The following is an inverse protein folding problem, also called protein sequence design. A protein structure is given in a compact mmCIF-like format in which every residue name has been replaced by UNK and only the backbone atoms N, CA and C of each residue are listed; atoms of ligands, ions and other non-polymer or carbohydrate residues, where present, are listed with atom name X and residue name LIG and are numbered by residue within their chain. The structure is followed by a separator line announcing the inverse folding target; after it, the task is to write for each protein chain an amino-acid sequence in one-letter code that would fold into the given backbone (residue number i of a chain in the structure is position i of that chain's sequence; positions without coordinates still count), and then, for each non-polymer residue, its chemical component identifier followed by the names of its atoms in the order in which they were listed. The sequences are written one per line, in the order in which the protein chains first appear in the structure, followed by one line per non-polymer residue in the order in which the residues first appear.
data_IF_459999160619
#
_entry.id   IF_459999160619
#
_cell.length_a   1.000
_cell.length_b   1.000
_cell.length_c   1.000
_cell.angle_alpha   90.00
_cell.angle_beta   90.00
_cell.angle_gamma   90.00
#
_symmetry.space_group_name_H-M   'P 1'
#
loop_
_entity.id
_entity.type
_entity.pdbx_description
1 polymer ?
#
# COMPACT_ATOMS: atom_id res chain seq x y z
N UNK A 1 -5.91 -25.97 49.95
CA UNK A 1 -5.93 -26.44 48.25
C UNK A 1 -4.73 -25.17 47.54
N UNK A 2 -3.91 -25.50 47.44
CA UNK A 2 -2.76 -24.88 46.88
C UNK A 2 -3.25 -24.19 45.68
N UNK A 3 -3.60 -22.94 45.35
CA UNK A 3 -3.20 -22.78 44.03
C UNK A 3 -2.26 -22.76 43.25
N UNK A 4 -1.46 -23.70 42.76
CA UNK A 4 -0.33 -23.61 41.87
C UNK A 4 -0.47 -22.53 41.09
N UNK A 5 0.50 -21.75 41.36
CA UNK A 5 0.68 -20.46 39.84
C UNK A 5 1.05 -21.37 39.09
N UNK A 6 0.45 -20.68 37.72
CA UNK A 6 1.14 -21.21 37.03
C UNK A 6 2.51 -20.92 35.98
N UNK A 7 2.75 -21.55 35.21
CA UNK A 7 4.67 -21.50 35.73
C UNK A 7 4.70 -20.39 34.72
N UNK A 8 3.96 -19.92 33.91
CA UNK A 8 4.12 -18.21 33.52
C UNK A 8 4.39 -17.44 34.01
N UNK A 9 3.87 -17.35 35.50
CA UNK A 9 4.09 -16.14 36.18
C UNK A 9 5.70 -16.34 36.72
N UNK A 10 6.58 -16.78 36.42
CA UNK A 10 7.92 -16.73 37.14
C UNK A 10 8.76 -16.77 35.90
N UNK A 11 8.61 -16.96 34.59
CA UNK A 11 9.88 -16.39 33.30
C UNK A 11 9.99 -14.80 33.81
N UNK A 12 11.35 -14.73 34.05
CA UNK A 12 11.93 -13.43 33.40
C UNK A 12 11.61 -12.94 32.53
N UNK A 13 11.23 -11.87 32.29
CA UNK A 13 10.52 -11.77 30.18
C UNK A 13 11.69 -11.33 29.83
N UNK A 14 11.70 -12.37 28.58
CA UNK A 14 12.40 -12.76 27.47
C UNK A 14 13.23 -11.38 27.86
N UNK A 15 14.61 -11.08 27.38
CA UNK A 15 15.26 -9.84 26.99
C UNK A 15 14.80 -9.28 26.00
N UNK A 16 13.93 -8.15 25.48
CA UNK A 16 13.34 -7.64 24.42
C UNK A 16 14.55 -7.63 23.25
N UNK A 17 14.87 -8.51 22.50
CA UNK A 17 16.39 -8.44 21.86
C UNK A 17 15.92 -7.02 21.20
N UNK A 18 17.50 -6.73 20.50
CA UNK A 18 17.82 -5.68 19.82
C UNK A 18 16.61 -5.72 18.10
N UNK A 19 16.43 -6.96 17.88
CA UNK A 19 15.68 -7.59 16.72
C UNK A 19 14.51 -7.30 16.86
N UNK A 20 13.89 -7.15 17.57
CA UNK A 20 12.20 -6.31 17.49
C UNK A 20 12.11 -5.18 17.05
N UNK A 21 13.21 -4.02 17.93
CA UNK A 21 13.16 -2.95 17.40
C UNK A 21 13.79 -2.35 16.01
N UNK A 22 14.91 -3.14 15.26
CA UNK A 22 15.32 -3.27 14.32
C UNK A 22 13.82 -4.02 13.07
N UNK A 23 13.20 -5.39 13.78
CA UNK A 23 12.02 -5.33 12.85
C UNK A 23 11.07 -4.34 12.49
N UNK A 24 10.66 -3.60 13.87
CA UNK A 24 10.04 -2.31 13.46
C UNK A 24 10.20 -1.03 12.89
N UNK A 25 11.68 -0.84 12.72
CA UNK A 25 12.16 -0.01 11.88
C UNK A 25 11.94 -0.71 10.42
N UNK A 26 12.48 -1.50 9.70
CA UNK A 26 12.56 -2.12 8.68
C UNK A 26 11.22 -2.14 8.16
N UNK A 27 9.93 -2.24 9.30
CA UNK A 27 8.69 -2.06 8.48
C UNK A 27 8.17 -0.77 8.15
N UNK A 28 8.83 0.15 9.05
CA UNK A 28 8.59 1.54 8.75
C UNK A 28 8.83 2.43 7.62
N UNK A 29 10.68 1.43 7.43
CA UNK A 29 11.31 2.36 6.21
C UNK A 29 10.50 1.97 5.24
N UNK A 30 10.59 0.22 5.05
CA UNK A 30 9.68 -0.59 3.66
C UNK A 30 8.41 0.09 3.41
N UNK A 31 7.51 0.52 4.57
CA UNK A 31 6.40 1.34 4.45
C UNK A 31 6.51 2.63 3.78
N UNK A 32 7.35 3.38 4.23
CA UNK A 32 7.73 4.65 3.65
C UNK A 32 8.44 5.04 2.31
N UNK A 33 8.92 3.67 1.76
CA UNK A 33 9.68 3.71 0.57
C UNK A 33 8.56 3.19 -0.38
N UNK A 34 7.29 2.51 0.07
CA UNK A 34 6.68 1.79 -0.94
C UNK A 34 5.48 3.71 -0.80
N UNK A 35 5.10 3.87 0.03
CA UNK A 35 4.46 5.26 -0.46
C UNK A 35 5.19 6.34 -1.12
N UNK A 36 6.39 6.63 -1.09
CA UNK A 36 6.80 7.78 -1.89
C UNK A 36 7.07 6.66 -3.48
N UNK A 37 6.92 5.66 -3.52
CA UNK A 37 6.99 4.86 -4.73
C UNK A 37 5.13 4.73 -5.21
N UNK A 38 4.37 4.61 -4.77
CA UNK A 38 2.78 5.07 -4.83
C UNK A 38 2.78 6.21 -5.74
N UNK A 39 3.52 7.22 -5.19
CA UNK A 39 2.96 8.76 -5.49
C UNK A 39 3.89 8.85 -6.51
N UNK A 40 4.96 8.64 -6.33
CA UNK A 40 5.91 8.66 -7.81
C UNK A 40 4.87 7.76 -9.27
N UNK A 41 4.37 6.54 -8.90
CA UNK A 41 3.85 5.61 -9.64
C UNK A 41 2.75 6.56 -10.06
N UNK A 42 2.10 6.95 -9.74
CA UNK A 42 0.61 7.75 -9.73
C UNK A 42 0.96 8.84 -10.51
N UNK A 43 1.96 9.35 -10.49
CA UNK A 43 2.39 10.72 -11.03
C UNK A 43 2.76 9.95 -12.68
N UNK A 44 3.94 8.83 -12.57
CA UNK A 44 3.85 8.72 -13.72
C UNK A 44 2.82 7.79 -14.97
N UNK A 45 1.87 7.21 -14.22
CA UNK A 45 1.31 6.65 -14.95
C UNK A 45 -0.02 7.70 -15.49
N UNK A 46 -0.11 8.87 -14.42
CA UNK A 46 -0.89 9.46 -14.63
C UNK A 46 -0.46 11.08 -16.08
N UNK A 47 0.67 10.90 -16.03
CA UNK A 47 0.93 12.00 -17.06
C UNK A 47 0.36 11.50 -18.59
N UNK A 48 -0.03 10.79 -18.76
CA UNK A 48 -0.88 10.60 -19.71
C UNK A 48 -2.23 11.25 -19.97
N UNK A 49 -2.54 11.69 -18.93
CA UNK A 49 -3.84 12.85 -18.79
C UNK A 49 -3.31 14.20 -19.59
N UNK A 50 -2.20 14.38 -19.56
CA UNK A 50 -1.37 15.53 -20.24
C UNK A 50 -1.54 15.13 -21.54
N UNK A 51 -0.72 14.34 -22.08
CA UNK A 51 -0.81 13.13 -22.98
C UNK A 51 0.01 12.02 -23.20
N UNK A 52 -0.71 11.52 -24.18
CA UNK A 52 0.51 9.95 -24.16
C UNK A 52 1.82 10.31 -24.92
N UNK A 53 2.61 10.82 -25.37
CA UNK A 53 3.73 11.63 -25.31
C UNK A 53 4.53 11.53 -24.32
N UNK A 54 3.79 12.14 -23.00
CA UNK A 54 4.30 12.55 -22.03
C UNK A 54 5.30 11.57 -21.44
N UNK A 55 3.87 10.84 -21.54
CA UNK A 55 4.39 9.14 -20.23
C UNK A 55 5.18 8.60 -21.23
N UNK A 56 5.06 8.46 -22.65
CA UNK A 56 6.09 7.90 -23.04
C UNK A 56 7.67 8.20 -23.13
N UNK A 57 7.40 9.52 -22.73
CA UNK A 57 8.60 9.91 -22.81
C UNK A 57 9.25 9.86 -20.96
N UNK A 58 9.02 9.72 -20.57
CA UNK A 58 9.08 9.56 -18.77
C UNK A 58 9.19 7.89 -18.37
N UNK A 59 8.57 7.15 -19.41
CA UNK A 59 8.58 5.55 -19.51
C UNK A 59 9.85 5.56 -20.24
N UNK A 60 10.19 6.10 -21.12
CA UNK A 60 11.48 5.96 -22.08
C UNK A 60 12.61 6.18 -21.16
N UNK A 61 12.84 7.39 -20.63
CA UNK A 61 13.54 7.88 -19.71
C UNK A 61 13.80 6.82 -18.31
N UNK A 62 12.56 5.69 -17.58
CA UNK A 62 13.28 4.61 -16.88
C UNK A 62 13.44 3.28 -17.94
N UNK A 63 13.16 3.42 -19.05
CA UNK A 63 13.80 2.41 -19.39
C UNK A 63 15.62 2.15 -19.86
N UNK A 64 16.07 3.81 -20.81
CA UNK A 64 17.06 3.73 -20.88
C UNK A 64 18.05 3.44 -19.62
N UNK A 65 17.62 4.07 -18.25
CA UNK A 65 18.51 4.77 -17.22
C UNK A 65 18.42 3.02 -16.54
N UNK A 66 17.80 1.46 -16.98
CA UNK A 66 17.16 0.77 -16.51
C UNK A 66 16.74 0.57 -15.14
N UNK A 67 16.22 1.61 -14.93
CA UNK A 67 15.47 1.82 -13.64
C UNK A 67 14.22 0.73 -13.11
N UNK A 68 13.29 0.65 -14.79
CA UNK A 68 12.48 -0.33 -14.56
C UNK A 68 12.37 -1.75 -14.67
N UNK A 69 14.03 -2.35 -15.05
CA UNK A 69 14.18 -3.71 -14.97
C UNK A 69 15.15 -3.45 -13.31
N UNK A 70 15.62 -2.71 -13.16
CA UNK A 70 16.16 -3.10 -11.91
C UNK A 70 15.60 -2.77 -10.37
N UNK A 71 14.64 -1.70 -10.78
CA UNK A 71 13.90 -1.17 -9.18
C UNK A 71 12.48 -1.31 -9.54
N UNK A 72 12.32 -1.78 -10.63
CA UNK A 72 10.98 -3.11 -10.85
C UNK A 72 11.01 -4.40 -9.59
N UNK A 73 12.14 -5.17 -9.68
CA UNK A 73 12.58 -6.57 -8.77
C UNK A 73 12.76 -6.00 -7.21
N UNK A 74 13.35 -5.01 -7.46
CA UNK A 74 13.93 -4.18 -5.65
C UNK A 74 12.11 -3.78 -5.25
N UNK A 75 10.99 -2.83 -5.63
CA UNK A 75 10.04 -2.73 -4.92
C UNK A 75 9.08 -4.07 -5.10
N UNK A 76 9.13 -5.20 -6.07
CA UNK A 76 8.46 -6.16 -5.96
C UNK A 76 9.12 -6.91 -4.43
N UNK A 77 10.44 -7.04 -4.21
CA UNK A 77 11.24 -7.41 -2.91
C UNK A 77 10.57 -6.74 -1.71
N UNK A 78 10.73 -5.81 -1.75
CA UNK A 78 10.59 -4.35 -1.06
C UNK A 78 8.83 -4.63 -0.30
N UNK A 79 8.06 -4.90 -1.48
CA UNK A 79 6.90 -5.52 -0.73
C UNK A 79 6.28 -6.75 -0.21
N UNK A 80 7.55 -7.91 -0.56
CA UNK A 80 6.82 -8.95 0.02
C UNK A 80 8.25 -8.94 1.71
N UNK A 81 8.55 -7.95 1.54
CA UNK A 81 9.43 -7.50 3.04
C UNK A 81 8.62 -6.74 4.03
N UNK A 82 7.77 -5.74 3.03
CA UNK A 82 7.01 -5.15 4.32
C UNK A 82 5.84 -6.07 4.37
N UNK A 83 4.97 -6.73 3.56
CA UNK A 83 4.03 -7.36 3.34
C UNK A 83 4.43 -8.67 4.65
N UNK A 84 5.60 -9.72 4.83
CA UNK A 84 6.12 -10.19 5.42
C UNK A 84 6.22 -9.46 7.22
N UNK A 85 6.69 -8.60 7.24
CA UNK A 85 6.78 -7.49 8.31
C UNK A 85 5.69 -6.94 9.29
N UNK A 86 4.61 -6.77 8.13
CA UNK A 86 3.08 -6.15 8.63
C UNK A 86 2.33 -7.15 9.37
N UNK A 87 2.58 -8.48 7.89
CA UNK A 87 1.94 -9.69 9.01
C UNK A 87 2.02 -10.04 9.90
N UNK A 88 2.63 -10.09 10.60
CA UNK A 88 2.99 -10.43 12.25
C UNK A 88 1.90 -9.42 12.73
N UNK A 89 1.57 -8.20 12.62
CA UNK A 89 0.37 -7.51 13.61
C UNK A 89 -1.13 -7.97 12.42
N UNK A 90 -1.31 -9.11 12.03
CA UNK A 90 -2.84 -9.57 11.59
C UNK A 90 -3.18 -10.65 11.92
N UNK A 91 -4.50 -10.28 12.84
CA UNK A 91 -4.85 -11.65 13.55
C UNK A 91 -5.57 -12.21 12.33
N UNK A 92 -4.84 -13.88 11.94
CA UNK A 92 -5.03 -14.69 11.04
C UNK A 92 -6.26 -15.58 12.04
N UNK A 93 -6.12 -15.96 13.25
CA UNK A 93 -7.05 -16.68 13.58
C UNK A 93 -8.12 -16.24 13.46
N UNK A 94 -9.37 -17.20 13.39
CA UNK A 94 -10.82 -16.91 13.59
C UNK A 94 -11.38 -15.65 14.79
N UNK A 95 -10.82 -16.40 16.08
CA UNK A 95 -10.45 -16.01 17.48
C UNK A 95 -10.42 -14.34 17.52
N UNK A 96 -9.22 -14.60 17.19
CA UNK A 96 -8.38 -12.98 17.13
C UNK A 96 -9.23 -12.23 16.25
N UNK A 97 -9.99 -12.36 14.87
CA UNK A 97 -10.56 -11.63 14.06
C UNK A 97 -11.79 -11.27 14.84
N UNK A 98 -12.27 -12.00 15.77
CA UNK A 98 -14.57 -12.08 15.95
C UNK A 98 -14.23 -11.30 17.48
N UNK A 99 -12.37 -11.05 18.16
CA UNK A 99 -12.71 -10.26 19.24
C UNK A 99 -12.14 -8.84 18.48
N UNK A 100 -11.32 -8.78 17.58
CA UNK A 100 -10.86 -7.36 17.05
C UNK A 100 -12.17 -6.50 16.08
N UNK A 101 -12.74 -7.39 15.67
CA UNK A 101 -13.96 -7.06 15.02
C UNK A 101 -15.38 -6.07 16.39
N UNK A 102 -15.38 -7.09 17.41
CA UNK A 102 -16.05 -6.99 18.53
C UNK A 102 -15.46 -5.52 19.26
N UNK A 103 -14.37 -5.29 19.27
CA UNK A 103 -14.02 -3.97 20.12
C UNK A 103 -14.06 -3.28 18.92
N UNK A 104 -13.28 -3.49 18.12
CA UNK A 104 -13.82 -1.99 16.67
C UNK A 104 -15.58 -1.68 16.90
N UNK A 105 -16.23 -2.72 16.87
CA UNK A 105 -17.45 -1.84 16.85
C UNK A 105 -18.09 -1.35 18.32
N UNK A 106 -17.29 -1.92 19.55
CA UNK A 106 -18.03 -1.78 20.83
C UNK A 106 -17.03 0.04 20.81
N UNK A 107 -15.68 0.59 20.49
CA UNK A 107 -14.96 1.46 20.82
C UNK A 107 -15.44 2.50 19.53
N UNK A 108 -16.14 2.29 18.54
CA UNK A 108 -16.35 3.21 17.38
C UNK A 108 -15.64 4.52 17.11
N UNK A 109 -14.41 4.22 17.52
CA UNK A 109 -13.39 5.22 16.68
C UNK A 109 -12.83 5.12 15.79
N UNK A 110 -12.84 5.78 15.23
CA UNK A 110 -12.33 5.74 13.02
C UNK A 110 -10.99 5.17 13.02
N UNK A 111 -9.58 5.83 14.21
CA UNK A 111 -8.52 5.04 13.58
C UNK A 111 -8.44 3.61 13.82
N UNK A 112 -9.21 3.38 15.40
CA UNK A 112 -9.26 1.50 15.08
C UNK A 112 -9.83 1.05 13.29
N UNK A 113 -11.01 1.62 13.29
CA UNK A 113 -11.99 1.26 12.04
C UNK A 113 -10.66 1.31 10.60
N UNK A 114 -9.87 1.89 10.53
CA UNK A 114 -8.83 2.27 9.49
C UNK A 114 -8.01 1.22 9.93
N UNK A 115 -7.67 0.84 10.85
CA UNK A 115 -6.33 -0.55 11.00
C UNK A 115 -6.81 -1.44 10.46
N UNK A 116 -8.52 -2.05 10.46
CA UNK A 116 -8.85 -2.63 10.14
C UNK A 116 -8.97 -2.77 8.72
N UNK A 117 -9.42 -1.51 7.89
CA UNK A 117 -9.99 -0.94 6.64
C UNK A 117 -7.91 -1.75 5.80
N UNK A 118 -7.12 -0.76 6.42
CA UNK A 118 -5.33 -1.25 5.75
C UNK A 118 -5.17 -2.63 6.19
N UNK A 119 -5.63 -3.56 7.10
CA UNK A 119 -5.31 -4.94 6.99
C UNK A 119 -6.16 -5.60 6.24
N UNK A 120 -7.26 -5.02 5.81
CA UNK A 120 -8.52 -6.06 4.96
C UNK A 120 -7.81 -5.48 3.28
N UNK A 121 -7.13 -4.02 2.93
CA UNK A 121 -6.55 -3.49 1.38
C UNK A 121 -5.54 -4.30 1.41
N UNK A 122 -4.86 -4.59 2.25
CA UNK A 122 -3.16 -5.46 2.35
C UNK A 122 -3.27 -6.86 1.56
N UNK A 123 -4.22 -7.63 2.13
CA UNK A 123 -4.50 -8.99 1.84
C UNK A 123 -5.08 -9.01 0.23
N UNK A 124 -6.32 -8.14 -0.83
CA UNK A 124 -6.04 -7.79 -1.70
C UNK A 124 -5.18 -7.31 -2.68
N UNK A 125 -4.37 -6.47 -2.07
CA UNK A 125 -3.39 -5.85 -2.74
C UNK A 125 -2.04 -6.64 -2.68
N UNK A 126 -1.82 -7.21 -1.66
CA UNK A 126 -1.07 -8.94 -1.57
C UNK A 126 -1.27 -9.94 -3.31
N UNK A 127 -2.60 -10.53 -3.62
CA UNK A 127 -2.80 -10.38 -4.93
C UNK A 127 -2.75 -10.04 -5.98
N UNK A 128 -3.49 -9.00 -5.66
CA UNK A 128 -4.16 -7.87 -6.67
C UNK A 128 -2.58 -7.16 -7.38
N UNK A 129 -1.31 -6.94 -6.40
CA UNK A 129 -0.38 -6.28 -6.75
C UNK A 129 0.52 -6.87 -7.03
N UNK A 130 0.33 -8.40 -6.52
CA UNK A 130 1.56 -9.42 -7.53
C UNK A 130 1.38 -9.53 -8.59
N UNK A 131 -0.18 -9.75 -8.51
CA UNK A 131 -0.55 -10.21 -10.27
C UNK A 131 -0.03 -9.00 -10.97
N UNK A 132 -0.41 -7.83 -11.02
CA UNK A 132 -0.04 -6.72 -11.64
C UNK A 132 1.32 -6.05 -11.71
N UNK A 133 2.24 -6.70 -10.70
CA UNK A 133 3.53 -6.25 -10.61
C UNK A 133 4.33 -7.43 -11.34
N UNK A 134 3.75 -8.62 -11.51
CA UNK A 134 4.45 -9.54 -12.52
C UNK A 134 3.97 -9.23 -13.84
N UNK A 135 2.81 -8.64 -14.68
CA UNK A 135 2.29 -8.76 -15.65
C UNK A 135 3.26 -7.16 -16.32
N UNK A 136 3.63 -6.37 -15.79
CA UNK A 136 4.13 -5.27 -15.92
C UNK A 136 5.48 -5.67 -15.97
N UNK A 137 6.20 -6.25 -14.97
CA UNK A 137 7.58 -6.31 -14.93
C UNK A 137 7.94 -7.59 -16.23
N UNK A 138 7.00 -8.22 -16.90
CA UNK A 138 7.51 -8.89 -17.54
C UNK A 138 6.78 -8.78 -19.03
N UNK A 139 6.76 -7.35 -19.34
CA UNK A 139 6.05 -6.86 -20.38
C UNK A 139 6.71 -5.26 -20.51
N UNK A 140 8.39 -5.65 -20.41
CA UNK A 140 8.73 -4.44 -20.67
C UNK A 140 9.17 -3.88 -22.36
N UNK A 141 9.40 -3.38 -22.64
CA UNK A 141 8.95 -1.17 -22.05
C UNK A 141 7.87 -1.32 -22.09
N UNK A 142 8.09 -0.31 -21.02
CA UNK A 142 6.80 0.31 -20.67
C UNK A 142 5.83 1.40 -21.43
N UNK A 143 4.94 1.31 -22.51
CA UNK A 143 4.37 2.64 -23.06
C UNK A 143 2.77 2.63 -22.97
N UNK A 144 2.70 3.77 -23.32
CA UNK A 144 1.36 4.34 -23.08
C UNK A 144 0.02 3.54 -24.08
N UNK A 145 0.42 3.01 -25.33
CA UNK A 145 -0.41 1.86 -25.86
C UNK A 145 -0.23 0.73 -25.31
N UNK A 146 0.91 0.27 -25.00
CA UNK A 146 0.84 -1.42 -24.17
C UNK A 146 -0.70 -1.21 -23.06
N UNK A 147 -0.67 -0.17 -22.44
CA UNK A 147 -1.07 0.45 -20.86
C UNK A 147 -2.57 0.17 -21.34
N UNK A 148 -2.97 1.14 -22.71
CA UNK A 148 -4.32 1.05 -23.08
C UNK A 148 -4.40 0.13 -23.76
N UNK A 149 -3.72 -0.72 -24.39
CA UNK A 149 -4.19 -2.04 -25.11
C UNK A 149 -4.51 -2.90 -23.69
N UNK A 150 -3.81 -3.15 -22.38
CA UNK A 150 -4.28 -3.80 -21.09
C UNK A 150 -5.26 -3.64 -20.23
N UNK A 151 -5.66 -2.27 -20.41
CA UNK A 151 -6.96 -1.84 -19.83
C UNK A 151 -8.43 -1.99 -20.59
N UNK A 152 -7.91 -1.96 -21.88
CA UNK A 152 -9.54 -2.18 -22.69
C UNK A 152 -9.58 -3.55 -23.06
N UNK A 153 -8.83 -4.49 -22.87
CA UNK A 153 -8.70 -5.64 -22.98
C UNK A 153 -9.52 -6.44 -22.21
N UNK A 154 -10.24 -7.72 -22.19
CA UNK A 154 -10.32 -8.74 -21.27
C UNK A 154 -11.24 -7.65 -19.48
N UNK A 155 -10.64 -8.05 -18.33
CA UNK A 155 -10.80 -7.94 -17.64
C UNK A 155 -10.25 -6.92 -16.26
N UNK A 156 -8.87 -6.28 -17.22
CA UNK A 156 -8.26 -5.50 -16.32
C UNK A 156 -8.58 -3.94 -16.08
N UNK A 157 -9.71 -3.39 -16.73
CA UNK A 157 -9.81 -2.29 -16.36
C UNK A 157 -10.93 -2.33 -15.13
N UNK A 158 -11.77 -3.24 -14.98
CA UNK A 158 -12.53 -3.81 -13.48
C UNK A 158 -11.61 -4.22 -12.36
N UNK A 159 -10.21 -4.90 -12.91
CA UNK A 159 -9.47 -5.25 -12.06
C UNK A 159 -8.50 -4.12 -11.26
N UNK A 160 -8.25 -2.73 -12.11
CA UNK A 160 -7.64 -1.83 -11.91
C UNK A 160 -8.80 -0.57 -11.00
N UNK A 161 -10.18 -1.12 -11.57
CA UNK A 161 -11.29 -0.04 -10.61
C UNK A 161 -11.09 -0.18 -9.12
N UNK A 162 -11.06 -1.40 -8.78
CA UNK A 162 -10.86 -2.42 -7.49
C UNK A 162 -9.47 -2.22 -7.11
N UNK A 163 -7.97 -2.32 -7.53
CA UNK A 163 -7.00 -2.53 -7.08
C UNK A 163 -6.83 -0.62 -6.55
N UNK A 164 -6.75 0.26 -7.63
CA UNK A 164 -6.99 2.26 -7.71
C UNK A 164 -6.99 1.99 -5.81
N UNK A 165 -8.43 2.22 -5.64
CA UNK A 165 -8.78 2.43 -3.92
C UNK A 165 -8.38 1.56 -3.11
N UNK A 166 -7.95 -0.11 -3.33
CA UNK A 166 -7.39 -0.56 -2.36
C UNK A 166 -6.12 -0.01 -1.88
N UNK A 167 -5.14 0.54 -2.80
CA UNK A 167 -3.93 0.98 -2.63
C UNK A 167 -3.96 2.51 -1.85
N UNK A 168 -4.68 3.15 -2.42
CA UNK A 168 -4.78 4.58 -2.07
C UNK A 168 -5.15 4.54 -0.41
N UNK A 169 -6.01 3.85 -0.59
CA UNK A 169 -6.72 4.12 1.35
C UNK A 169 -5.76 3.13 1.85
N UNK A 170 -4.43 1.96 1.33
CA UNK A 170 -3.84 1.43 2.48
C UNK A 170 -2.99 2.30 2.36
N UNK A 171 -2.05 3.38 1.17
CA UNK A 171 -0.87 3.91 1.39
C UNK A 171 -1.14 5.75 2.36
N UNK A 172 -2.37 5.82 1.92
CA UNK A 172 -2.62 6.93 2.50
C UNK A 172 -2.90 6.78 4.21
N UNK A 173 -3.84 5.70 4.72
CA UNK A 173 -3.51 5.04 6.23
C UNK A 173 -2.55 5.35 6.59
N UNK A 174 -1.88 4.73 5.98
CA UNK A 174 -0.25 3.94 6.05
C UNK A 174 0.49 5.29 6.59
N UNK A 175 0.89 6.14 5.67
CA UNK A 175 1.45 7.14 5.60
C UNK A 175 0.73 8.30 7.14
N UNK A 176 -0.33 8.50 6.93
CA UNK A 176 -1.02 9.09 8.37
C UNK A 176 0.10 8.45 9.98
N UNK A 177 -0.54 6.94 9.66
CA UNK A 177 -0.31 6.26 10.79
C UNK A 177 1.35 6.14 11.30
N UNK A 178 2.14 6.14 9.90
CA UNK A 178 3.79 6.17 9.89
C UNK A 178 3.93 7.24 11.11
N UNK A 179 3.26 8.72 10.70
CA UNK A 179 3.80 10.45 10.67
C UNK A 179 3.20 9.93 12.28
N UNK A 180 2.42 9.57 12.87
CA UNK A 180 1.90 9.81 14.31
C UNK A 180 2.50 8.79 15.28
N UNK A 181 2.68 7.36 14.60
CA UNK A 181 3.65 6.75 15.39
C UNK A 181 5.18 7.02 15.47
N UNK A 182 5.42 7.66 15.00
CA UNK A 182 6.75 7.89 15.23
C UNK A 182 7.47 9.30 15.39
N UNK A 183 6.24 10.21 16.12
CA UNK A 183 5.98 11.52 16.42
C UNK A 183 6.81 12.79 16.06
N UNK A 184 6.20 12.18 14.54
CA UNK A 184 6.26 13.50 13.39
C UNK A 184 5.49 14.03 13.31
N UNK A 185 3.98 14.22 14.54
CA UNK A 185 3.28 15.27 14.59
C UNK A 185 2.68 14.89 15.87
N UNK A 186 2.16 16.12 16.67
CA UNK A 186 1.87 16.42 18.15
C UNK A 186 0.65 16.07 17.70
N UNK A 187 -0.13 16.16 19.14
CA UNK A 187 -1.38 16.15 19.11
C UNK A 187 -2.34 16.87 18.55
N UNK A 188 -2.36 18.05 18.98
CA UNK A 188 -3.03 19.21 18.15
C UNK A 188 -3.40 19.17 16.70
N UNK A 189 -2.31 18.44 15.74
CA UNK A 189 -1.51 18.56 14.45
C UNK A 189 -2.81 17.19 13.77
N UNK A 190 -2.83 16.07 15.05
CA UNK A 190 -3.74 15.01 14.13
C UNK A 190 -5.31 15.25 13.10
N UNK A 191 -5.54 16.07 13.92
CA UNK A 191 -7.33 16.54 12.74
C UNK A 191 -7.15 17.00 12.22
N UNK A 192 -5.82 18.25 11.58
CA UNK A 192 -6.09 18.70 10.54
C UNK A 192 -5.25 17.66 9.31
N UNK A 193 -4.18 16.90 9.81
CA UNK A 193 -3.21 15.92 9.00
C UNK A 193 -4.40 14.86 8.52
N UNK A 194 -5.25 14.50 9.51
CA UNK A 194 -6.56 13.33 8.97
C UNK A 194 -7.20 14.11 7.80
N UNK A 195 -8.04 15.29 8.34
CA UNK A 195 -7.89 15.94 6.93
C UNK A 195 -7.97 16.01 5.88
N UNK A 196 -6.78 16.90 5.99
CA UNK A 196 -5.64 16.60 4.34
C UNK A 196 -5.03 15.54 3.71
N UNK A 197 -4.99 13.99 4.67
CA UNK A 197 -4.58 13.24 3.93
C UNK A 197 -5.78 12.35 3.65
N UNK A 198 -7.11 12.53 4.02
CA UNK A 198 -8.17 12.22 3.52
C UNK A 198 -8.51 12.99 2.06
N UNK A 199 -8.52 14.53 1.69
CA UNK A 199 -8.57 15.16 1.07
C UNK A 199 -7.76 14.63 -0.21
N UNK A 200 -6.41 14.29 0.31
CA UNK A 200 -4.84 13.94 -0.70
C UNK A 200 -5.57 12.91 -1.24
N UNK A 201 -5.74 11.73 -0.68
CA UNK A 201 -6.25 10.26 -1.27
C UNK A 201 -7.29 10.46 -1.84
N UNK A 202 -8.14 11.02 -1.61
CA UNK A 202 -9.72 11.30 -2.72
C UNK A 202 -8.98 11.93 -3.83
N UNK A 203 -8.33 12.73 -3.88
CA UNK A 203 -7.77 13.77 -4.78
C UNK A 203 -6.84 12.13 -5.65
N UNK A 204 -5.96 11.79 -5.13
CA UNK A 204 -5.15 10.55 -6.07
C UNK A 204 -6.04 9.43 -6.35
N UNK A 205 -7.19 8.95 -5.80
CA UNK A 205 -8.22 8.06 -6.03
C UNK A 205 -9.02 8.92 -7.70
N UNK A 206 -9.59 10.22 -7.46
CA UNK A 206 -10.08 10.92 -8.59
C UNK A 206 -8.98 10.79 -9.83
N UNK A 207 -7.44 11.58 -9.57
CA UNK A 207 -6.64 11.16 -10.68
C UNK A 207 -6.43 10.12 -11.38
N UNK A 208 -6.72 9.06 -10.47
CA UNK A 208 -5.96 7.43 -10.99
C UNK A 208 -7.52 7.00 -11.98
N UNK A 209 -9.06 7.44 -11.47
CA UNK A 209 -9.79 7.03 -12.20
C UNK A 209 -9.89 7.83 -13.67
N UNK A 210 -9.86 8.93 -13.19
CA UNK A 210 -9.46 9.72 -14.69
C UNK A 210 -8.77 8.78 -15.37
N UNK A 211 -7.45 8.73 -15.00
CA UNK A 211 -6.44 8.21 -15.49
C UNK A 211 -6.98 6.65 -15.96
N UNK A 212 -7.25 5.87 -15.63
CA UNK A 212 -7.94 4.84 -15.80
C UNK A 212 -9.05 4.98 -17.13
N UNK A 213 -10.05 5.88 -17.14
CA UNK A 213 -10.35 6.42 -18.27
C UNK A 213 -9.96 7.33 -19.28
N UNK A 214 -8.96 7.37 -19.07
CA UNK A 214 -7.94 8.28 -20.12
C UNK A 214 -7.47 6.90 -20.72
N UNK A 215 -6.91 5.67 -20.55
CA UNK A 215 -6.06 4.87 -20.93
C UNK A 215 -7.63 3.68 -22.09
N UNK A 216 -8.65 3.91 -21.02
CA UNK A 216 -9.59 3.06 -21.77
C UNK A 216 -10.10 3.76 -23.18
N UNK A 217 -10.38 4.76 -23.32
CA UNK A 217 -10.79 5.48 -24.12
C UNK A 217 -9.23 5.77 -24.96
N UNK A 218 -8.54 5.61 -25.03
CA UNK A 218 -7.00 6.01 -25.54
C UNK A 218 -7.13 5.00 -27.09
N UNK A 219 -7.06 5.72 -28.25
CA UNK A 219 -7.00 4.75 -29.41
C UNK A 219 -5.62 4.32 -29.47
N UNK A 220 -6.21 2.92 -30.17
CA UNK A 220 -4.89 1.89 -30.53
C UNK A 220 -4.50 2.17 -31.40
N UNK A 221 -3.37 2.06 -31.89
CA UNK A 221 -2.78 2.07 -33.15
C UNK A 221 -2.36 0.99 -34.34
#
# INVERSE_FOLDING_TARGET
MEMSVPSTATQAGLPVGKLAAWLDWVQMLTGAALVLFMWCHLMLVSSVLISPKVMNALAWFFEVTFMAQVGGPLIFLAFLVHFVLAARKIPFTTREQRVMLANARRMRHPDTWLWIVQATTAMGILIMGGIHLWVVLTNLPITAEKSAARIQTGFWFVFYLFLLPMVELHVGVGFYRILVKWGFLDRPGRFSLKKKENVMTMLFIGIGLLTLLRYYFLPLK
#
